data_IF_589941518918
#
_entry.id   IF_589941518918
#
_cell.length_a   1.000
_cell.length_b   1.000
_cell.length_c   1.000
_cell.angle_alpha   90.00
_cell.angle_beta   90.00
_cell.angle_gamma   90.00
#
_symmetry.space_group_name_H-M   'P 1'
#
loop_
_entity.id
_entity.type
_entity.pdbx_description
1 polymer ?
#
# COMPACT_ATOMS: atom_id res chain seq x y z
N UNK A 1 -8.67 0.34 -8.29
CA UNK A 1 -9.43 -0.86 -7.74
C UNK A 1 -11.11 -0.81 -7.81
N UNK A 2 -11.53 -2.16 -8.95
CA UNK A 2 -12.41 -1.44 -9.47
C UNK A 2 -13.50 -2.04 -8.10
N UNK A 3 -13.29 -2.67 -7.37
CA UNK A 3 -14.14 -2.73 -5.97
C UNK A 3 -14.37 -1.14 -4.85
N UNK A 4 -13.88 -0.63 -5.29
CA UNK A 4 -13.71 0.53 -4.51
C UNK A 4 -15.26 1.65 -5.35
N UNK A 5 -15.48 1.43 -6.57
CA UNK A 5 -16.18 1.75 -7.09
C UNK A 5 -18.11 1.27 -6.78
N UNK A 6 -17.99 -0.07 -6.03
CA UNK A 6 -18.77 -0.89 -5.52
C UNK A 6 -19.06 -0.13 -4.08
N UNK A 7 -18.19 0.09 -2.98
CA UNK A 7 -17.68 0.33 -1.84
C UNK A 7 -16.97 1.42 -1.33
N UNK A 8 -17.50 2.48 -1.74
CA UNK A 8 -16.43 3.50 -1.42
C UNK A 8 -15.77 3.95 -0.06
N UNK A 9 -14.50 4.60 -0.22
CA UNK A 9 -13.85 4.44 1.04
C UNK A 9 -14.37 5.06 1.98
N UNK A 10 -15.37 5.88 2.23
CA UNK A 10 -15.74 6.78 3.42
C UNK A 10 -16.48 5.60 4.09
N UNK A 11 -17.36 4.70 3.29
CA UNK A 11 -17.82 3.42 4.03
C UNK A 11 -17.04 2.37 4.18
N UNK A 12 -15.79 2.42 3.48
CA UNK A 12 -14.62 1.82 4.25
C UNK A 12 -14.17 1.86 5.25
N UNK A 13 -13.83 3.06 5.78
CA UNK A 13 -13.58 3.63 6.82
C UNK A 13 -14.22 3.80 7.89
N UNK A 14 -15.63 3.89 7.96
CA UNK A 14 -16.47 3.76 9.05
C UNK A 14 -16.63 2.23 9.55
N UNK A 15 -16.69 1.31 8.49
CA UNK A 15 -16.48 0.12 8.83
C UNK A 15 -15.30 -0.24 9.73
N UNK A 16 -14.13 -0.18 9.10
CA UNK A 16 -13.11 -0.53 10.06
C UNK A 16 -13.00 0.15 11.19
N UNK A 17 -13.84 1.43 12.13
CA UNK A 17 -13.66 1.94 13.10
C UNK A 17 -14.25 0.80 13.92
N UNK A 18 -15.52 0.38 13.48
CA UNK A 18 -16.68 -0.36 14.29
C UNK A 18 -15.89 -1.63 14.27
N UNK A 19 -15.46 -2.20 13.44
CA UNK A 19 -14.34 -3.60 13.14
C UNK A 19 -13.26 -3.60 14.66
N UNK A 20 -12.61 -2.57 14.44
CA UNK A 20 -11.78 -1.94 15.28
C UNK A 20 -12.08 -1.60 16.61
N UNK A 21 -13.08 -1.70 16.97
CA UNK A 21 -13.57 -1.03 18.10
C UNK A 21 -14.03 -2.88 18.78
N UNK A 22 -14.69 -3.60 18.12
CA UNK A 22 -15.07 -5.01 18.59
C UNK A 22 -13.86 -5.86 18.58
N UNK A 23 -12.66 -6.02 17.82
CA UNK A 23 -12.09 -6.78 17.75
C UNK A 23 -10.59 -6.32 18.93
N UNK A 24 -10.52 -4.84 19.41
CA UNK A 24 -10.04 -4.71 19.89
C UNK A 24 -8.61 -4.20 18.96
N UNK A 25 -8.15 -4.82 18.23
CA UNK A 25 -7.08 -4.41 17.31
C UNK A 25 -7.16 -3.26 16.25
N UNK A 26 -6.32 -2.57 16.11
CA UNK A 26 -6.18 -1.30 15.44
C UNK A 26 -6.40 -2.25 13.24
N UNK A 27 -7.16 -1.98 12.72
CA UNK A 27 -7.11 -2.53 11.09
C UNK A 27 -5.42 -1.84 10.47
N UNK A 28 -5.08 -2.67 10.11
CA UNK A 28 -3.94 -2.53 9.03
C UNK A 28 -4.11 -2.13 7.45
N UNK A 29 -4.07 -0.68 7.31
CA UNK A 29 -4.40 -0.70 5.56
C UNK A 29 -3.10 -0.84 4.77
N UNK A 30 -3.07 -1.57 3.89
CA UNK A 30 -1.87 -2.00 2.68
C UNK A 30 -2.19 -0.38 1.54
N UNK A 31 -0.92 0.04 1.73
CA UNK A 31 -0.93 1.01 0.65
C UNK A 31 0.61 0.94 -0.23
N UNK A 32 0.30 0.17 -1.54
CA UNK A 32 0.90 0.12 -2.60
C UNK A 32 1.88 1.13 -3.30
N UNK A 33 2.70 1.61 -3.09
CA UNK A 33 3.64 2.69 -3.90
C UNK A 33 4.08 2.34 -5.27
N UNK A 34 3.65 2.91 -6.26
CA UNK A 34 4.16 2.63 -7.55
C UNK A 34 3.48 4.06 -8.14
N UNK A 35 5.21 3.61 -9.28
CA UNK A 35 6.05 5.23 -9.75
C UNK A 35 4.51 5.81 -10.40
N UNK A 36 4.74 7.08 -10.43
CA UNK A 36 3.53 7.99 -11.25
C UNK A 36 2.27 7.24 -10.98
N UNK A 37 1.46 7.06 -10.31
CA UNK A 37 0.52 6.42 -10.15
C UNK A 37 -0.03 6.92 -8.16
N UNK A 38 0.86 6.27 -7.62
CA UNK A 38 0.31 6.41 -6.18
C UNK A 38 1.70 7.15 -5.40
N UNK A 39 2.42 7.67 -5.84
CA UNK A 39 4.12 7.52 -5.31
C UNK A 39 3.93 9.50 -5.00
N UNK A 40 3.29 10.22 -5.27
CA UNK A 40 2.75 11.70 -5.57
C UNK A 40 2.77 12.01 -3.53
N UNK A 41 3.89 13.18 -3.41
CA UNK A 41 3.72 14.00 -1.99
C UNK A 41 1.67 14.16 -1.73
N UNK A 42 1.19 14.56 -2.58
CA UNK A 42 -0.03 14.93 -2.31
C UNK A 42 -0.76 13.81 -2.14
N UNK A 43 -0.78 12.71 -2.42
CA UNK A 43 -1.49 11.46 -2.31
C UNK A 43 -1.17 11.45 -0.73
N UNK A 44 0.58 11.18 -0.36
CA UNK A 44 0.77 11.15 1.28
C UNK A 44 0.02 11.79 2.20
N UNK A 45 -0.35 13.02 1.87
CA UNK A 45 -1.09 13.97 2.17
C UNK A 45 -2.29 14.04 2.63
N UNK A 46 -3.27 13.57 1.36
CA UNK A 46 -4.57 13.06 1.15
C UNK A 46 -4.68 11.89 2.80
N UNK A 47 -3.64 10.99 2.27
CA UNK A 47 -3.54 9.30 3.28
C UNK A 47 -3.39 10.13 4.72
N UNK A 48 -2.62 10.90 5.28
CA UNK A 48 -2.59 11.48 6.81
C UNK A 48 -3.90 12.22 7.05
N UNK A 49 -4.64 13.30 6.18
CA UNK A 49 -5.83 13.52 6.43
C UNK A 49 -7.35 12.87 6.88
N UNK A 50 -7.13 12.13 5.42
CA UNK A 50 -8.08 10.91 5.80
C UNK A 50 -8.06 9.89 6.95
N UNK A 51 -6.60 9.85 7.45
CA UNK A 51 -6.28 8.76 8.13
C UNK A 51 -6.58 8.72 9.84
N UNK A 52 -6.65 10.45 9.75
CA UNK A 52 -6.73 10.94 11.26
C UNK A 52 -7.73 10.55 11.95
N UNK A 53 -7.84 10.58 12.92
CA UNK A 53 -8.90 9.78 13.89
C UNK A 53 -9.28 8.63 13.37
N UNK A 54 -9.24 7.64 12.65
CA UNK A 54 -9.35 6.17 12.43
C UNK A 54 -8.51 5.58 13.44
N UNK A 55 -9.19 4.50 14.04
CA UNK A 55 -8.73 3.49 14.67
C UNK A 55 -7.58 2.25 13.77
N UNK A 56 -7.17 2.68 12.88
CA UNK A 56 -5.85 1.77 11.97
C UNK A 56 -4.21 1.96 12.14
N UNK A 57 -3.58 1.68 10.90
CA UNK A 57 -2.04 1.62 10.84
C UNK A 57 -2.13 1.29 9.17
N UNK A 58 -0.77 2.29 8.91
CA UNK A 58 -0.67 2.65 7.78
C UNK A 58 0.63 1.67 7.23
N UNK A 59 0.45 0.58 6.27
CA UNK A 59 1.87 0.08 5.45
C UNK A 59 1.70 0.18 4.20
N UNK A 60 3.06 0.93 3.59
CA UNK A 60 3.82 1.34 2.91
C UNK A 60 3.72 -0.12 2.12
N UNK A 61 3.87 -0.50 1.05
CA UNK A 61 4.37 -1.41 0.45
C UNK A 61 5.02 -0.65 -0.98
N UNK A 62 6.47 -0.27 -1.16
CA UNK A 62 6.71 -0.25 -2.43
C UNK A 62 6.72 -1.68 -3.72
N UNK A 63 6.38 -0.97 -4.43
CA UNK A 63 6.27 -1.96 -5.79
C UNK A 63 7.23 -2.38 -5.74
N UNK A 64 6.78 -4.04 -6.35
CA UNK A 64 8.00 -4.64 -7.17
C UNK A 64 7.91 -4.87 -8.44
N UNK A 65 9.31 -4.79 -8.90
CA UNK A 65 8.92 -4.82 -10.55
C UNK A 65 8.80 -6.32 -10.91
N UNK A 66 8.04 -6.92 -11.89
CA UNK A 66 7.58 -8.00 -12.32
C UNK A 66 7.09 -8.37 -13.52
N UNK A 67 8.02 -7.19 -14.47
CA UNK A 67 7.92 -6.98 -15.81
C UNK A 67 6.71 -6.79 -16.99
N UNK A 68 5.83 -5.49 -15.83
CA UNK A 68 4.66 -5.34 -16.31
C UNK A 68 4.29 -3.53 -16.39
N UNK A 69 3.03 -3.13 -16.74
CA UNK A 69 2.93 -1.77 -17.37
C UNK A 69 3.01 -0.86 -16.00
N UNK A 70 3.27 -1.48 -14.68
CA UNK A 70 3.44 -0.84 -13.39
C UNK A 70 4.89 -0.77 -13.11
N UNK A 71 5.78 0.19 -12.71
CA UNK A 71 6.95 0.44 -12.13
C UNK A 71 7.32 1.12 -10.86
N UNK A 72 8.29 0.42 -9.93
CA UNK A 72 8.95 0.56 -8.91
C UNK A 72 8.84 2.38 -8.98
N UNK A 73 8.93 3.12 -8.30
CA UNK A 73 9.43 4.51 -7.42
C UNK A 73 10.75 4.38 -7.66
N UNK A 74 11.19 5.24 -7.78
CA UNK A 74 13.07 5.74 -7.74
C UNK A 74 13.17 5.91 -5.98
N UNK A 75 14.23 5.24 -5.51
CA UNK A 75 14.29 5.30 -4.17
C UNK A 75 14.05 6.74 -2.99
N UNK A 76 14.34 7.48 -3.81
CA UNK A 76 14.59 8.65 -3.37
C UNK A 76 13.08 9.39 -3.38
N UNK A 77 12.20 9.34 -4.24
CA UNK A 77 10.84 9.03 -4.09
C UNK A 77 9.85 8.21 -3.05
N UNK A 78 10.30 7.24 -2.99
CA UNK A 78 9.88 6.36 -1.74
C UNK A 78 10.40 6.85 -0.25
N UNK A 79 11.05 7.20 -0.16
CA UNK A 79 12.02 8.17 1.09
C UNK A 79 11.16 9.63 1.14
N UNK A 80 10.80 10.37 0.31
CA UNK A 80 10.40 11.64 0.60
C UNK A 80 8.88 10.87 0.97
N UNK A 81 7.95 10.18 -0.25
CA UNK A 81 6.74 9.99 0.06
C UNK A 81 6.69 9.54 1.85
N UNK A 82 7.29 8.31 2.37
CA UNK A 82 7.75 8.12 3.34
C UNK A 82 7.91 9.40 4.71
N UNK A 83 8.85 10.19 4.52
CA UNK A 83 9.09 11.15 5.02
C UNK A 83 7.88 12.22 5.43
N UNK A 84 6.99 12.23 4.62
CA UNK A 84 5.47 13.35 4.20
C UNK A 84 4.75 12.53 5.44
N UNK A 85 5.04 11.08 5.70
CA UNK A 85 4.14 10.54 6.75
C UNK A 85 4.39 10.22 7.99
N UNK A 86 5.85 10.78 7.86
CA UNK A 86 6.10 10.55 9.52
C UNK A 86 5.47 11.93 10.32
N UNK A 87 4.75 12.28 9.39
CA UNK A 87 3.75 13.54 10.23
C UNK A 87 2.38 12.97 10.60
N UNK A 88 1.89 11.99 10.50
CA UNK A 88 0.87 11.32 10.77
C UNK A 88 0.87 10.88 12.10
N UNK A 89 -0.53 11.39 12.66
CA UNK A 89 -0.88 10.54 13.97
C UNK A 89 -0.73 9.22 14.58
N UNK A 90 -0.79 8.54 13.15
CA UNK A 90 -1.09 7.37 13.41
C UNK A 90 -0.08 6.30 13.28
N UNK A 91 0.11 4.84 13.11
CA UNK A 91 1.53 3.84 12.87
C UNK A 91 1.43 3.72 11.40
N UNK A 92 2.83 4.13 11.18
CA UNK A 92 2.83 4.06 9.62
C UNK A 92 4.10 3.02 9.60
N UNK A 93 4.21 1.82 9.26
CA UNK A 93 5.29 1.12 8.42
C UNK A 93 6.09 0.98 7.10
N UNK A 94 6.87 0.48 6.90
CA UNK A 94 7.18 0.02 5.59
C UNK A 94 7.36 -1.43 5.34
N UNK A 95 6.50 -2.11 4.23
CA UNK A 95 7.20 -3.41 3.35
C UNK A 95 7.86 -3.20 2.37
N UNK A 96 9.39 -3.40 3.18
CA UNK A 96 10.19 -3.14 2.05
C UNK A 96 9.74 -5.32 1.57
N UNK A 97 9.90 -5.42 0.56
CA UNK A 97 10.26 -6.97 -0.34
C UNK A 97 11.65 -7.58 -0.11
N UNK A 98 11.59 -8.60 0.71
CA UNK A 98 12.62 -9.60 1.05
C UNK A 98 13.40 -9.76 0.06
N UNK A 99 14.69 -9.62 0.12
CA UNK A 99 15.61 -9.88 -1.07
C UNK A 99 15.24 -8.70 -2.52
N UNK A 100 15.86 -7.18 -2.36
CA UNK A 100 16.05 -6.33 -3.67
C UNK A 100 17.47 -6.43 -3.02
N UNK A 101 17.51 -6.40 -1.96
CA UNK A 101 19.48 -6.62 -1.61
C UNK A 101 20.10 -7.90 -2.32
N UNK A 102 19.03 -9.09 -2.32
CA UNK A 102 19.69 -10.07 -2.68
C UNK A 102 18.65 -11.17 -3.07
N UNK A 103 18.09 -10.93 -4.26
CA UNK A 103 17.26 -12.01 -5.38
C UNK A 103 16.25 -12.78 -4.62
N UNK A 104 15.05 -12.28 -3.45
CA UNK A 104 14.38 -13.69 -2.80
C UNK A 104 13.11 -12.72 -2.67
N UNK A 105 12.55 -12.01 -3.48
CA UNK A 105 11.16 -11.10 -3.23
C UNK A 105 9.97 -12.37 -3.64
N UNK A 106 9.36 -12.53 -2.69
CA UNK A 106 7.97 -12.77 -2.92
C UNK A 106 6.98 -12.05 -3.99
N UNK A 107 6.57 -12.70 -4.94
CA UNK A 107 5.68 -12.53 -6.13
C UNK A 107 5.50 -13.19 -7.29
N UNK A 108 5.69 -14.50 -6.88
CA UNK A 108 6.22 -15.16 -8.20
C UNK A 108 4.70 -16.95 -8.20
N UNK A 109 3.65 -16.28 -8.06
CA UNK A 109 2.80 -17.04 -8.07
C UNK A 109 1.59 -16.44 -9.08
N UNK A 110 2.25 -16.37 -10.69
CA UNK A 110 1.37 -16.35 -11.06
C UNK A 110 1.84 -15.97 -12.98
N UNK A 111 2.77 -17.03 -12.98
CA UNK A 111 2.74 -17.44 -14.41
C UNK A 111 3.40 -18.43 -14.64
N UNK A 112 2.48 -20.02 -14.87
CA UNK A 112 2.57 -21.10 -15.02
C UNK A 112 1.79 -21.58 -15.02
N UNK A 113 0.78 -20.77 -16.20
CA UNK A 113 -0.13 -21.56 -17.12
C UNK A 113 -0.41 -20.44 -18.60
N UNK A 114 0.53 -20.66 -19.29
CA UNK A 114 0.64 -20.79 -20.63
C UNK A 114 2.08 -21.17 -21.92
N UNK A 115 2.26 -22.06 -21.60
CA UNK A 115 3.16 -22.81 -22.37
C UNK A 115 3.77 -24.25 -22.24
N UNK A 116 2.31 -25.08 -22.78
CA UNK A 116 2.79 -26.35 -22.97
C UNK A 116 1.35 -26.80 -23.92
N UNK A 117 1.28 -26.39 -24.84
CA UNK A 117 0.85 -27.50 -26.06
C UNK A 117 1.38 -26.87 -26.98
N UNK A 118 2.68 -27.84 -27.74
CA UNK A 118 2.94 -28.06 -29.06
C UNK A 118 3.05 -29.02 -29.33
#
# INVERSE_FOLDING_TARGET
>A
MPIAKKYPLEELLTVIDNYSLTSRHPVTLEYVLMAGITDNIDDALKLIDMLTGHRCKLNVIPYNDIGGKYKRPADDVIETFINTLKKAPFPVTVRWSKGTDIAAGCGQLAVMESSVIN
#
